data_IF_054991511569
#
_entry.id   IF_054991511569
#
_cell.length_a   1.000
_cell.length_b   1.000
_cell.length_c   1.000
_cell.angle_alpha   90.00
_cell.angle_beta   90.00
_cell.angle_gamma   90.00
#
_symmetry.space_group_name_H-M   'P 1'
#
loop_
_entity.id
_entity.type
_entity.pdbx_description
1 polymer ?
#
# COMPACT_ATOMS: atom_id res chain seq x y z
N UNK A 1 -1.05 -5.32 -23.34
CA UNK A 1 -0.33 -6.10 -24.19
C UNK A 1 -0.34 -7.14 -25.36
N UNK A 2 -1.53 -7.73 -25.40
CA UNK A 2 -2.17 -8.76 -26.21
C UNK A 2 -2.01 -7.61 -27.80
N UNK A 3 -2.80 -6.73 -28.05
CA UNK A 3 -2.87 -5.69 -29.08
C UNK A 3 -1.36 -5.20 -29.56
N UNK A 4 -0.44 -4.77 -28.28
CA UNK A 4 0.47 -4.08 -28.77
C UNK A 4 1.26 -5.16 -29.13
N UNK A 5 1.54 -6.54 -29.39
CA UNK A 5 2.30 -7.61 -29.03
C UNK A 5 1.77 -7.95 -30.73
N UNK A 6 0.25 -8.36 -30.52
CA UNK A 6 -0.04 -8.51 -32.15
C UNK A 6 0.25 -8.06 -32.95
N UNK A 7 0.03 -6.34 -32.71
CA UNK A 7 0.51 -4.81 -33.79
C UNK A 7 2.17 -4.85 -34.36
N UNK A 8 2.90 -5.03 -33.15
CA UNK A 8 4.06 -5.55 -33.42
C UNK A 8 4.54 -3.78 -33.11
N UNK A 9 4.25 -3.54 -31.69
CA UNK A 9 3.88 -1.90 -31.89
C UNK A 9 5.17 -1.81 -30.58
N UNK A 10 5.40 -3.08 -29.97
CA UNK A 10 6.83 -2.97 -29.03
C UNK A 10 8.42 -2.78 -29.24
N UNK A 11 8.55 -2.01 -28.45
CA UNK A 11 9.99 -1.68 -28.65
C UNK A 11 10.97 -3.00 -28.79
N UNK A 12 11.28 -3.23 -30.02
CA UNK A 12 12.08 -4.91 -30.29
C UNK A 12 13.32 -4.65 -29.71
N UNK A 13 14.27 -3.68 -29.92
CA UNK A 13 15.58 -3.32 -29.90
C UNK A 13 15.62 -3.27 -27.91
N UNK A 14 14.90 -2.54 -27.62
CA UNK A 14 14.98 -2.58 -26.46
C UNK A 14 14.49 -4.32 -25.38
N UNK A 15 13.32 -4.77 -25.84
CA UNK A 15 13.01 -6.13 -25.51
C UNK A 15 14.24 -7.07 -25.24
N UNK A 16 14.84 -6.93 -26.58
CA UNK A 16 15.72 -8.03 -27.21
C UNK A 16 17.15 -7.90 -25.72
N UNK A 17 17.47 -6.41 -26.02
CA UNK A 17 18.44 -6.13 -25.14
C UNK A 17 18.47 -6.08 -23.50
N UNK A 18 17.05 -5.99 -23.40
CA UNK A 18 17.38 -5.45 -21.93
C UNK A 18 16.28 -6.38 -21.02
N UNK A 19 15.48 -7.34 -21.66
CA UNK A 19 14.55 -8.21 -21.36
C UNK A 19 14.89 -9.83 -20.89
N UNK A 20 14.45 -10.89 -20.42
CA UNK A 20 14.39 -11.99 -20.21
C UNK A 20 13.26 -12.73 -20.21
N UNK A 21 12.91 -13.76 -21.22
CA UNK A 21 11.52 -14.60 -21.53
C UNK A 21 9.93 -13.66 -21.84
N UNK A 22 10.37 -12.96 -22.42
CA UNK A 22 9.75 -11.83 -23.67
C UNK A 22 8.60 -13.44 -24.46
N UNK A 23 9.54 -14.11 -25.08
CA UNK A 23 9.12 -15.30 -25.95
C UNK A 23 7.83 -16.10 -25.05
N UNK A 24 8.19 -16.32 -24.20
CA UNK A 24 7.02 -16.90 -22.99
C UNK A 24 5.97 -15.80 -22.83
N UNK A 25 5.72 -14.69 -22.57
CA UNK A 25 4.82 -13.67 -23.04
C UNK A 25 4.27 -13.71 -24.06
N UNK A 26 4.38 -13.96 -25.32
CA UNK A 26 3.72 -14.05 -26.70
C UNK A 26 2.88 -14.74 -26.19
N UNK A 27 3.04 -16.43 -25.89
CA UNK A 27 2.10 -17.59 -26.06
C UNK A 27 0.88 -17.13 -24.61
N UNK A 28 1.53 -16.74 -23.25
CA UNK A 28 0.81 -16.70 -22.51
C UNK A 28 -0.32 -15.78 -22.72
N UNK A 29 -0.08 -14.31 -23.25
CA UNK A 29 -1.14 -13.27 -23.69
C UNK A 29 -2.04 -13.78 -24.85
N UNK A 30 -1.97 -14.82 -25.78
CA UNK A 30 -2.80 -15.33 -26.58
C UNK A 30 -4.42 -15.02 -26.18
N UNK A 31 -4.60 -15.89 -25.34
CA UNK A 31 -6.34 -15.68 -24.59
C UNK A 31 -6.90 -14.80 -23.90
N UNK A 32 -5.72 -13.55 -23.43
CA UNK A 32 -6.25 -12.27 -22.93
C UNK A 32 -6.25 -11.31 -24.31
N UNK A 33 -7.32 -11.49 -25.03
CA UNK A 33 -8.48 -10.90 -26.23
C UNK A 33 -8.54 -9.74 -25.45
N UNK A 34 -9.01 -8.62 -26.07
CA UNK A 34 -9.90 -7.28 -25.92
C UNK A 34 -11.11 -7.57 -25.88
N UNK A 35 -11.79 -8.57 -26.49
CA UNK A 35 -12.78 -9.65 -26.22
C UNK A 35 -13.06 -10.24 -24.42
N UNK A 36 -12.40 -10.76 -24.65
CA UNK A 36 -12.27 -11.74 -23.21
C UNK A 36 -11.72 -10.61 -22.00
N UNK A 37 -11.16 -9.71 -22.30
CA UNK A 37 -10.97 -8.20 -21.15
C UNK A 37 -12.33 -7.52 -21.21
N UNK A 38 -12.86 -7.02 -22.29
CA UNK A 38 -14.49 -6.48 -22.37
C UNK A 38 -15.11 -7.39 -21.42
N UNK A 39 -15.37 -8.51 -21.34
CA UNK A 39 -16.66 -9.48 -20.05
C UNK A 39 -15.93 -9.28 -19.32
N UNK A 40 -14.95 -9.09 -18.68
CA UNK A 40 -14.18 -8.51 -17.04
C UNK A 40 -14.49 -7.62 -16.66
N UNK A 41 -13.90 -6.51 -17.87
CA UNK A 41 -13.58 -5.34 -17.24
C UNK A 41 -14.88 -3.76 -17.47
N UNK A 42 -15.68 -4.89 -18.07
CA UNK A 42 -17.20 -3.54 -18.80
C UNK A 42 -16.76 -2.54 -19.65
N UNK A 43 -15.41 -2.63 -20.15
CA UNK A 43 -14.71 -1.78 -21.05
C UNK A 43 -14.80 -2.24 -22.34
N UNK A 44 -15.31 -1.26 -23.12
CA UNK A 44 -15.26 -1.64 -24.87
C UNK A 44 -14.03 -2.76 -25.62
N UNK A 45 -14.14 -3.53 -25.80
CA UNK A 45 -12.85 -4.07 -26.54
C UNK A 45 -12.38 -3.21 -27.31
N UNK A 46 -13.13 -2.18 -28.50
CA UNK A 46 -12.43 -1.03 -29.19
C UNK A 46 -11.61 0.23 -28.58
N UNK A 47 -12.22 0.69 -27.39
CA UNK A 47 -11.19 1.09 -26.26
C UNK A 47 -10.25 0.82 -25.86
N UNK A 48 -10.33 -0.33 -25.49
CA UNK A 48 -8.70 -1.15 -25.12
C UNK A 48 -7.77 -1.01 -26.00
N UNK A 49 -8.01 -1.65 -27.36
CA UNK A 49 -7.36 -1.78 -28.56
C UNK A 49 -6.91 0.16 -28.94
N UNK A 50 -7.61 0.72 -28.50
CA UNK A 50 -7.51 2.28 -28.79
C UNK A 50 -6.21 2.67 -28.22
N UNK A 51 -6.79 2.61 -26.87
CA UNK A 51 -5.85 2.75 -25.55
C UNK A 51 -4.51 2.00 -25.69
N UNK A 52 -4.59 0.55 -25.99
CA UNK A 52 -3.31 0.41 -26.11
C UNK A 52 -2.02 0.42 -27.59
N UNK A 53 -2.65 1.40 -28.23
CA UNK A 53 -2.43 1.46 -29.07
C UNK A 53 -1.68 2.96 -29.02
N UNK A 54 -2.78 3.61 -28.71
CA UNK A 54 -2.27 5.21 -27.76
C UNK A 54 -1.04 5.18 -26.83
N UNK A 55 -1.25 3.97 -26.19
CA UNK A 55 0.64 3.56 -25.43
C UNK A 55 1.43 3.70 -25.65
N UNK A 56 1.26 2.63 -26.88
CA UNK A 56 2.80 2.02 -27.05
C UNK A 56 3.14 3.04 -28.08
N UNK A 57 2.48 3.97 -29.24
CA UNK A 57 2.94 4.97 -29.68
C UNK A 57 3.25 6.76 -29.32
N UNK A 58 3.16 6.50 -27.97
CA UNK A 58 3.69 7.40 -27.11
C UNK A 58 5.06 7.77 -27.56
N UNK A 59 5.04 9.06 -27.78
CA UNK A 59 6.96 9.45 -27.59
C UNK A 59 7.57 9.20 -25.97
N UNK A 60 6.81 9.18 -24.94
CA UNK A 60 6.92 8.80 -23.53
C UNK A 60 5.75 8.68 -22.90
N UNK A 61 5.77 7.22 -22.19
CA UNK A 61 4.15 7.06 -21.33
C UNK A 61 4.57 6.47 -19.89
N UNK A 62 3.97 6.69 -19.21
CA UNK A 62 4.37 6.27 -17.29
C UNK A 62 3.18 5.94 -17.12
N UNK A 63 3.23 4.74 -16.10
CA UNK A 63 1.84 3.91 -15.38
C UNK A 63 1.92 4.50 -14.09
N UNK A 64 1.74 5.19 -13.69
CA UNK A 64 1.10 5.40 -12.17
C UNK A 64 0.25 5.16 -11.11
N UNK A 65 0.77 3.52 -10.56
CA UNK A 65 -0.78 2.75 -10.17
C UNK A 65 -1.35 3.38 -8.83
N UNK A 66 -0.84 4.32 -8.02
CA UNK A 66 -1.25 5.00 -7.17
C UNK A 66 -0.77 3.95 -6.25
N UNK A 67 -1.28 4.43 -4.61
CA UNK A 67 -0.97 4.05 -3.65
C UNK A 67 -2.04 3.23 -2.67
N UNK A 68 -1.92 1.49 -2.77
CA UNK A 68 -2.73 0.72 -1.96
C UNK A 68 -4.35 0.61 -3.09
N UNK A 69 -4.70 1.70 -4.54
CA UNK A 69 -5.08 1.14 -5.43
C UNK A 69 -5.69 -0.05 -6.34
N UNK A 70 -4.31 -1.06 -6.86
CA UNK A 70 -3.94 -1.93 -7.37
C UNK A 70 -3.97 -3.31 -7.05
N UNK A 71 -2.87 -2.75 -5.69
CA UNK A 71 -2.55 -3.95 -4.75
C UNK A 71 -3.19 -4.13 -4.09
N UNK A 72 -4.24 -3.74 -3.18
CA UNK A 72 -5.57 -4.13 -2.03
C UNK A 72 -6.56 -4.83 -3.03
N UNK A 73 -5.92 -5.57 -4.19
CA UNK A 73 -7.13 -6.36 -4.94
C UNK A 73 -6.74 -8.00 -5.15
N UNK A 74 -7.38 -8.90 -5.42
CA UNK A 74 -7.52 -10.23 -5.66
C UNK A 74 -5.65 -10.75 -6.56
N UNK A 75 -5.31 -9.48 -7.26
CA UNK A 75 -4.44 -9.71 -8.39
C UNK A 75 -3.44 -8.75 -8.26
N UNK A 76 -3.17 -7.78 -6.83
CA UNK A 76 -2.14 -7.37 -6.78
C UNK A 76 -0.78 -7.21 -6.75
N UNK A 77 -0.38 -8.09 -6.78
CA UNK A 77 1.06 -8.37 -7.21
C UNK A 77 0.96 -8.83 -8.96
N UNK A 78 0.45 -9.11 -9.46
CA UNK A 78 0.54 -9.14 -10.67
C UNK A 78 -0.31 -8.16 -11.41
N UNK A 79 -0.82 -7.29 -10.97
CA UNK A 79 -1.20 -6.27 -11.13
C UNK A 79 0.13 -5.57 -11.98
N UNK A 80 0.80 -5.26 -10.59
CA UNK A 80 2.60 -3.92 -10.90
C UNK A 80 2.82 -4.85 -11.54
N UNK A 81 3.03 -6.34 -11.32
CA UNK A 81 3.85 -7.41 -12.60
C UNK A 81 3.40 -6.54 -14.19
N UNK A 82 1.90 -6.70 -14.48
CA UNK A 82 1.81 -6.26 -16.01
C UNK A 82 2.10 -4.61 -15.96
N UNK A 83 2.03 -3.78 -15.23
CA UNK A 83 2.35 -2.68 -15.35
C UNK A 83 3.68 -2.48 -15.26
N UNK A 84 4.36 -3.11 -14.91
CA UNK A 84 5.86 -2.79 -15.36
C UNK A 84 6.40 -3.80 -16.55
N UNK A 85 5.79 -4.80 -16.96
CA UNK A 85 5.89 -5.35 -18.36
C UNK A 85 5.25 -4.60 -19.22
N UNK A 86 4.30 -3.92 -19.43
CA UNK A 86 3.75 -3.16 -20.13
C UNK A 86 4.62 -1.85 -20.37
N UNK A 87 5.21 -1.30 -19.43
CA UNK A 87 6.16 -0.23 -19.24
C UNK A 87 7.63 -0.42 -20.25
N UNK A 88 7.89 -2.12 -19.71
CA UNK A 88 8.87 -2.61 -20.28
C UNK A 88 9.19 -2.63 -21.64
N UNK A 89 8.57 -3.21 -22.33
CA UNK A 89 8.17 -4.00 -23.75
C UNK A 89 7.69 -2.72 -24.66
N UNK A 90 7.56 -1.45 -24.02
CA UNK A 90 7.66 -0.17 -24.67
C UNK A 90 8.45 0.81 -24.78
N UNK A 91 9.22 0.46 -24.03
CA UNK A 91 10.63 1.27 -24.01
C UNK A 91 10.59 2.09 -22.97
N UNK A 92 9.46 1.95 -22.03
CA UNK A 92 9.37 3.37 -21.77
C UNK A 92 10.25 3.14 -19.79
N UNK A 93 11.30 2.23 -19.62
CA UNK A 93 12.04 2.49 -18.37
C UNK A 93 13.21 3.39 -18.54
N UNK A 94 13.06 4.43 -17.37
CA UNK A 94 14.25 5.57 -16.98
C UNK A 94 14.50 6.48 -17.81
N UNK A 95 13.57 6.81 -18.75
CA UNK A 95 13.68 7.86 -19.93
C UNK A 95 12.66 9.20 -19.29
N UNK A 96 13.06 10.54 -19.79
CA UNK A 96 12.04 11.62 -18.97
C UNK A 96 10.51 10.89 -19.93
N UNK A 97 9.57 11.59 -19.18
CA UNK A 97 8.34 11.27 -18.91
C UNK A 97 7.96 9.68 -18.90
N UNK A 98 8.48 8.78 -19.23
CA UNK A 98 7.99 7.42 -18.50
C UNK A 98 8.71 6.50 -17.20
N UNK A 99 8.93 5.41 -17.03
CA UNK A 99 8.95 5.04 -15.43
C UNK A 99 10.42 5.39 -15.04
N UNK A 100 10.26 5.84 -13.95
CA UNK A 100 11.66 6.20 -13.06
C UNK A 100 12.33 5.57 -12.20
N UNK A 101 13.59 5.15 -12.35
CA UNK A 101 14.21 3.93 -11.83
C UNK A 101 14.34 5.12 -10.48
N UNK A 102 13.86 4.69 -8.86
CA UNK A 102 13.78 5.20 -7.82
C UNK A 102 15.35 5.96 -7.43
N UNK A 103 16.39 7.14 -7.49
CA UNK A 103 17.11 6.85 -6.80
C UNK A 103 17.44 6.18 -5.58
N UNK A 104 18.09 5.18 -4.94
CA UNK A 104 18.33 4.97 -3.76
C UNK A 104 19.12 5.55 -2.92
N UNK A 105 18.42 5.97 -1.83
CA UNK A 105 18.60 6.62 -1.12
C UNK A 105 19.18 5.32 0.39
N UNK A 106 20.79 5.13 0.50
CA UNK A 106 21.23 4.44 1.55
C UNK A 106 21.69 4.98 3.12
N UNK A 107 21.14 4.33 4.09
CA UNK A 107 20.53 4.99 5.38
C UNK A 107 21.29 3.61 6.08
N UNK A 108 22.07 4.08 7.19
CA UNK A 108 22.56 2.87 8.37
C UNK A 108 21.50 2.87 9.22
N UNK A 109 21.15 1.38 9.27
CA UNK A 109 20.36 1.18 10.49
C UNK A 109 20.28 0.46 11.38
N UNK A 110 19.38 1.11 12.29
CA UNK A 110 19.41 1.17 14.01
C UNK A 110 19.13 -0.09 14.22
N UNK A 111 18.70 -1.26 13.53
CA UNK A 111 17.83 -2.48 13.74
C UNK A 111 19.08 -3.87 14.25
N UNK A 112 18.61 -4.36 15.05
CA UNK A 112 19.80 -5.25 15.07
C UNK A 112 19.16 -7.12 14.20
N UNK A 113 20.26 -7.93 14.12
CA UNK A 113 19.77 -8.85 13.37
C UNK A 113 18.74 -9.93 14.27
N UNK A 114 17.73 -10.74 13.97
CA UNK A 114 17.55 -11.98 14.67
C UNK A 114 17.35 -12.79 13.29
N UNK A 115 16.67 -14.35 14.41
CA UNK A 115 16.97 -15.61 13.59
C UNK A 115 15.87 -16.17 13.37
N UNK A 116 14.90 -15.10 13.95
CA UNK A 116 13.36 -15.61 14.48
C UNK A 116 12.75 -15.43 13.02
N UNK A 117 12.07 -16.89 12.48
CA UNK A 117 10.70 -16.71 11.44
C UNK A 117 9.94 -15.80 11.29
N UNK A 118 10.17 -14.58 10.72
CA UNK A 118 8.52 -13.69 10.97
C UNK A 118 7.56 -14.35 10.79
N UNK A 119 5.82 -13.81 11.32
CA UNK A 119 4.73 -14.61 11.13
C UNK A 119 4.61 -14.31 9.59
N UNK A 120 3.65 -14.77 8.56
CA UNK A 120 3.59 -15.14 7.66
C UNK A 120 4.95 -15.12 6.31
N UNK A 121 5.99 -15.77 7.05
CA UNK A 121 7.06 -16.09 5.89
C UNK A 121 6.45 -17.41 5.51
N UNK A 122 6.22 -18.00 6.56
CA UNK A 122 5.81 -19.53 5.36
C UNK A 122 4.73 -19.43 4.22
N UNK A 123 3.57 -18.25 4.74
CA UNK A 123 2.76 -18.27 3.95
C UNK A 123 3.03 -17.60 2.19
N UNK A 124 4.02 -16.58 2.79
CA UNK A 124 4.40 -15.49 1.89
C UNK A 124 5.79 -15.73 1.45
N UNK A 125 6.05 -16.50 1.02
CA UNK A 125 7.68 -17.01 1.46
C UNK A 125 8.78 -16.24 0.02
N UNK A 126 7.91 -15.98 -0.47
CA UNK A 126 8.94 -15.09 -2.05
C UNK A 126 9.84 -13.97 -1.60
N UNK A 127 9.08 -13.07 -0.28
CA UNK A 127 9.82 -12.05 -0.36
C UNK A 127 11.05 -11.94 0.93
N UNK A 128 10.86 -13.38 1.30
CA UNK A 128 11.31 -13.87 2.23
C UNK A 128 12.80 -14.75 1.78
N UNK A 129 12.36 -15.53 1.12
CA UNK A 129 13.48 -16.53 0.54
C UNK A 129 14.50 -15.71 -0.19
N UNK A 130 13.99 -14.83 -1.21
CA UNK A 130 14.92 -14.18 -2.07
C UNK A 130 15.45 -13.25 -1.09
N UNK A 131 14.77 -12.17 -0.48
CA UNK A 131 15.44 -10.78 0.04
C UNK A 131 15.67 -10.92 1.01
N UNK A 132 15.65 -11.98 2.07
CA UNK A 132 15.40 -12.05 3.58
C UNK A 132 14.72 -10.87 4.07
N UNK A 133 13.48 -10.16 3.37
CA UNK A 133 12.46 -9.10 3.90
C UNK A 133 10.90 -9.93 3.99
N UNK A 134 10.22 -9.01 4.78
CA UNK A 134 9.08 -9.65 5.25
C UNK A 134 7.83 -9.19 4.26
N UNK A 135 6.79 -9.59 4.37
CA UNK A 135 5.75 -9.11 3.26
C UNK A 135 5.20 -8.70 4.45
N UNK A 136 4.96 -6.96 4.33
CA UNK A 136 4.09 -6.40 5.24
C UNK A 136 3.07 -7.04 5.14
N UNK A 137 2.17 -6.55 4.13
CA UNK A 137 0.57 -7.15 4.22
C UNK A 137 0.75 -8.74 4.59
N UNK A 138 1.80 -9.57 3.99
CA UNK A 138 1.50 -11.07 4.89
C UNK A 138 1.24 -11.11 6.22
N UNK A 139 2.20 -10.39 7.36
CA UNK A 139 2.49 -10.22 8.49
C UNK A 139 1.05 -9.35 8.92
N UNK A 140 0.35 -8.82 8.52
CA UNK A 140 -0.87 -7.71 8.22
C UNK A 140 -2.01 -8.80 8.49
N UNK A 141 -2.34 -9.34 7.58
CA UNK A 141 -3.54 -10.54 7.48
C UNK A 141 -2.86 -12.08 8.22
N UNK A 142 -1.83 -12.30 8.69
CA UNK A 142 -1.97 -13.22 9.74
C UNK A 142 -2.06 -12.98 10.95
N UNK A 143 -1.68 -11.66 11.21
CA UNK A 143 -1.63 -11.24 12.84
C UNK A 143 -3.17 -11.67 13.55
N UNK A 144 -4.20 -11.40 13.31
CA UNK A 144 -5.15 -11.73 13.63
C UNK A 144 -5.39 -13.27 14.65
N UNK A 145 -5.02 -14.29 13.22
CA UNK A 145 -4.57 -15.71 13.64
C UNK A 145 -3.80 -15.96 14.33
N UNK A 146 -2.42 -15.01 14.78
CA UNK A 146 -1.32 -15.65 15.45
C UNK A 146 -1.72 -15.07 16.58
N UNK A 147 -2.34 -14.49 17.46
CA UNK A 147 -2.52 -14.34 18.66
C UNK A 147 -3.69 -14.88 19.04
N UNK A 148 -3.59 -15.75 20.41
CA UNK A 148 -2.37 -15.46 21.29
C UNK A 148 -1.21 -16.22 21.12
N UNK A 149 -1.81 -17.56 20.27
CA UNK A 149 -0.66 -18.37 20.18
C UNK A 149 0.91 -18.41 19.94
N UNK A 150 1.13 -17.80 19.13
CA UNK A 150 2.31 -16.81 18.34
C UNK A 150 2.86 -15.55 18.77
N UNK A 151 1.91 -14.66 18.84
CA UNK A 151 1.97 -13.41 19.20
C UNK A 151 1.64 -13.13 20.49
N UNK A 152 1.99 -13.09 21.63
CA UNK A 152 1.62 -12.27 23.00
C UNK A 152 1.59 -11.16 23.38
N UNK A 153 2.40 -10.14 22.65
CA UNK A 153 2.79 -8.78 22.92
C UNK A 153 2.95 -8.08 21.59
N UNK A 154 2.06 -6.56 21.65
CA UNK A 154 2.36 -5.70 20.68
C UNK A 154 2.67 -4.27 21.03
N UNK A 155 3.29 -3.81 20.58
CA UNK A 155 3.98 -2.33 20.79
C UNK A 155 3.44 -1.91 19.10
N UNK A 156 1.93 -0.80 19.32
CA UNK A 156 2.06 0.31 18.51
C UNK A 156 2.39 1.75 18.09
N UNK A 157 3.05 1.72 17.62
CA UNK A 157 3.82 3.17 17.41
C UNK A 157 3.06 4.32 16.14
N UNK A 158 2.43 5.29 16.83
CA UNK A 158 1.82 6.12 15.33
C UNK A 158 1.01 5.73 14.76
N UNK A 159 -0.03 4.70 14.94
CA UNK A 159 -0.79 3.51 14.30
C UNK A 159 -2.12 3.35 14.71
N UNK A 160 -3.19 3.36 14.12
CA UNK A 160 -4.41 2.82 14.15
C UNK A 160 -5.16 1.75 13.65
N UNK A 161 -4.27 0.55 14.04
CA UNK A 161 -4.55 -0.52 12.94
C UNK A 161 -6.14 -0.99 13.12
N UNK A 162 -7.04 -0.83 14.75
CA UNK A 162 -8.15 -1.08 15.03
C UNK A 162 -9.36 -0.96 13.28
N UNK A 163 -8.89 0.51 13.45
CA UNK A 163 -9.61 1.33 11.72
C UNK A 163 -8.84 0.77 10.79
N UNK A 164 -7.53 0.65 10.32
CA UNK A 164 -7.12 1.05 9.17
C UNK A 164 -6.75 -0.19 8.26
N UNK A 165 -6.81 -1.57 9.10
CA UNK A 165 -6.53 -2.82 8.69
C UNK A 165 -7.82 -3.47 8.46
N UNK A 166 -7.87 -4.82 7.59
CA UNK A 166 -8.90 -5.73 7.01
C UNK A 166 -9.37 -6.17 7.96
N UNK A 167 -10.92 -6.61 7.97
CA UNK A 167 -12.01 -6.81 9.26
C UNK A 167 -11.31 -6.54 10.70
N UNK A 168 -11.83 -5.11 10.82
CA UNK A 168 -11.70 -4.36 11.79
C UNK A 168 -12.34 -5.24 13.13
N UNK A 169 -13.03 -5.56 12.73
CA UNK A 169 -13.67 -6.92 13.79
C UNK A 169 -12.31 -7.94 14.42
N UNK A 170 -11.89 -9.01 12.89
CA UNK A 170 -11.14 -9.93 13.72
C UNK A 170 -9.49 -9.17 14.27
N UNK A 171 -9.22 -7.95 13.67
CA UNK A 171 -8.32 -7.13 14.61
C UNK A 171 -8.55 -6.61 16.17
N UNK A 172 -9.69 -6.16 16.40
CA UNK A 172 -9.61 -5.65 17.60
C UNK A 172 -9.94 -6.95 18.63
N UNK A 173 -10.71 -8.47 18.07
CA UNK A 173 -10.35 -9.56 18.79
C UNK A 173 -9.44 -9.71 19.12
N UNK A 174 -8.12 -9.99 18.31
CA UNK A 174 -6.88 -10.07 18.37
C UNK A 174 -6.30 -9.14 19.57
N UNK A 175 -6.48 -8.45 19.50
CA UNK A 175 -5.99 -6.92 20.24
C UNK A 175 -6.20 -7.23 21.68
N UNK A 176 -7.57 -8.51 22.26
CA UNK A 176 -8.20 -7.50 23.33
C UNK A 176 -7.64 -9.70 24.11
N UNK A 177 -7.16 -10.31 23.02
CA UNK A 177 -6.28 -11.60 23.28
C UNK A 177 -4.71 -11.56 24.34
N UNK A 178 -4.42 -10.44 23.91
CA UNK A 178 -2.62 -10.17 23.66
C UNK A 178 -2.44 -10.31 24.86
N UNK A 179 -1.41 -10.50 25.80
CA UNK A 179 -0.54 -10.71 27.45
C UNK A 179 0.10 -9.00 27.24
N UNK A 180 0.08 -7.93 26.06
CA UNK A 180 0.75 -7.38 26.45
C UNK A 180 0.30 -5.78 25.33
N UNK A 181 -0.01 -5.17 25.03
CA UNK A 181 -0.52 -4.04 24.17
C UNK A 181 -0.07 -2.83 24.55
N UNK A 182 0.74 -1.90 24.07
CA UNK A 182 1.21 -1.02 24.48
C UNK A 182 1.27 0.14 23.11
N UNK A 183 0.53 0.97 23.14
CA UNK A 183 0.27 2.15 21.88
C UNK A 183 1.04 3.55 22.74
N UNK A 184 1.67 3.83 21.73
CA UNK A 184 2.99 5.01 21.38
C UNK A 184 1.43 6.12 20.42
N UNK A 185 0.94 7.02 21.04
CA UNK A 185 0.34 7.92 20.28
C UNK A 185 0.13 9.54 21.08
N UNK A 186 -0.49 10.39 20.57
CA UNK A 186 -0.72 11.63 20.82
C UNK A 186 -2.51 11.54 20.91
N UNK A 187 -2.86 10.62 20.89
CA UNK A 187 -4.22 10.79 21.05
C UNK A 187 -4.99 9.56 21.31
N UNK A 188 -6.09 9.10 22.13
CA UNK A 188 -6.69 8.24 22.37
C UNK A 188 -7.33 7.42 21.30
N UNK A 189 -6.77 7.27 20.30
CA UNK A 189 -7.49 6.46 19.40
C UNK A 189 -8.01 5.13 19.72
N UNK A 190 -9.39 4.27 18.37
CA UNK A 190 -9.73 3.10 18.81
C UNK A 190 -8.91 2.06 19.35
N UNK A 191 -7.46 1.68 18.72
CA UNK A 191 -6.51 0.63 19.24
C UNK A 191 -5.92 1.34 20.51
N UNK A 192 -5.27 2.71 21.05
CA UNK A 192 -5.04 2.94 21.87
C UNK A 192 -6.30 2.62 23.48
N UNK A 193 -7.56 2.72 23.17
CA UNK A 193 -8.54 2.24 24.08
C UNK A 193 -8.42 0.85 24.39
N UNK A 194 -8.12 0.34 23.09
CA UNK A 194 -7.80 -1.63 23.79
C UNK A 194 -6.33 -1.64 24.08
N UNK A 195 -5.66 -1.03 24.89
CA UNK A 195 -4.09 -1.23 25.17
C UNK A 195 -4.27 -1.40 26.39
N UNK A 196 -3.38 -2.10 26.89
CA UNK A 196 -2.92 -2.36 28.31
C UNK A 196 -2.22 -1.02 29.03
N UNK A 197 -1.46 -0.64 28.12
CA UNK A 197 -0.76 1.06 28.25
C UNK A 197 -0.90 1.52 27.33
N UNK A 198 -1.25 3.06 27.16
CA UNK A 198 -1.13 4.66 26.65
C UNK A 198 0.16 5.44 26.98
N UNK A 199 1.18 5.07 25.93
CA UNK A 199 2.09 6.28 26.44
C UNK A 199 1.76 7.45 25.73
N UNK A 200 2.30 8.58 26.09
CA UNK A 200 1.82 9.96 25.14
C UNK A 200 3.20 9.74 24.15
N UNK A 201 3.17 10.07 22.78
CA UNK A 201 4.17 10.25 21.85
C UNK A 201 4.30 11.68 21.15
N UNK A 202 5.52 11.98 21.19
CA UNK A 202 6.09 13.38 20.84
C UNK A 202 5.22 13.61 19.01
N UNK A 203 4.73 14.45 18.16
CA UNK A 203 4.53 15.10 17.28
C UNK A 203 6.33 15.20 16.88
N UNK A 204 5.61 15.59 14.83
CA UNK A 204 6.79 16.08 14.24
C UNK A 204 7.32 16.62 14.26
N UNK A 205 6.65 18.30 15.37
CA UNK A 205 7.04 19.13 15.72
C UNK A 205 8.14 19.45 16.77
N UNK A 206 8.39 18.56 17.65
CA UNK A 206 8.84 18.32 18.85
C UNK A 206 9.59 17.03 19.02
N UNK A 207 10.51 16.95 18.01
CA UNK A 207 11.93 16.25 17.98
C UNK A 207 12.52 16.29 16.21
N UNK A 208 14.01 16.23 16.46
CA UNK A 208 14.79 16.44 15.70
C UNK A 208 14.70 15.16 14.53
N UNK A 209 15.19 15.23 13.01
CA UNK A 209 14.93 13.75 12.58
C UNK A 209 15.25 14.34 10.99
N UNK A 210 15.37 12.82 10.27
CA UNK A 210 14.96 13.31 8.46
C UNK A 210 13.42 13.21 8.34
N UNK A 211 13.45 14.61 7.74
CA UNK A 211 12.48 14.64 6.97
C UNK A 211 12.07 13.78 5.23
N UNK A 212 10.72 13.74 4.94
CA UNK A 212 10.35 13.05 3.85
C UNK A 212 11.37 12.98 2.41
N UNK A 213 11.72 11.82 2.38
CA UNK A 213 13.21 11.44 1.42
C UNK A 213 11.81 11.65 -0.48
N UNK A 214 12.02 12.84 -0.91
CA UNK A 214 11.37 12.42 -2.49
C UNK A 214 11.72 11.43 -3.34
N UNK A 215 12.48 10.45 -3.17
CA UNK A 215 13.09 9.67 -4.12
C UNK A 215 11.92 8.21 -4.39
N UNK A 216 11.22 8.10 -3.11
CA UNK A 216 10.30 7.29 -3.88
C UNK A 216 9.50 7.35 -4.37
N UNK A 217 8.97 8.58 -4.05
CA UNK A 217 7.30 8.88 -4.49
C UNK A 217 7.26 10.08 -5.70
N UNK A 218 8.57 10.81 -5.55
CA UNK A 218 8.65 11.70 -6.60
C UNK A 218 9.93 11.77 -7.56
N UNK A 219 10.61 10.31 -7.32
CA UNK A 219 11.98 9.75 -8.11
C UNK A 219 13.18 11.08 -8.03
N UNK A 220 13.11 11.83 -6.98
CA UNK A 220 13.87 12.70 -6.80
C UNK A 220 14.80 11.87 -5.85
N UNK A 221 16.61 12.45 -5.86
CA UNK A 221 17.37 12.16 -5.43
C UNK A 221 17.35 13.35 -4.35
N UNK A 222 16.19 13.82 -3.12
CA UNK A 222 16.46 14.81 -2.32
C UNK A 222 16.07 14.04 -0.82
N UNK A 223 16.46 14.99 -0.01
CA UNK A 223 16.64 14.49 1.52
C UNK A 223 16.53 15.43 2.11
N UNK A 224 15.56 15.98 2.68
CA UNK A 224 15.42 17.04 3.83
C UNK A 224 15.26 16.79 5.36
N UNK A 225 16.05 17.23 6.48
CA UNK A 225 16.19 17.60 7.77
C UNK A 225 14.78 18.08 8.20
N UNK A 226 14.42 17.71 8.99
CA UNK A 226 12.91 17.97 10.31
C UNK A 226 13.77 18.39 11.42
N UNK A 227 13.67 19.61 11.46
CA UNK A 227 13.97 20.80 13.01
C UNK A 227 13.18 20.80 14.09
N UNK A 228 13.33 20.45 14.98
CA UNK A 228 12.41 20.65 16.10
C UNK A 228 11.97 21.98 16.25
N UNK A 229 10.85 22.37 16.46
CA UNK A 229 10.37 23.53 16.31
C UNK A 229 10.08 24.02 17.31
N UNK A 230 9.32 23.54 18.44
CA UNK A 230 9.14 22.99 19.79
C UNK A 230 9.39 22.34 20.63
N UNK A 231 9.65 22.18 22.19
CA UNK A 231 9.60 21.45 23.07
C UNK A 231 8.60 20.48 23.13
N UNK A 232 9.06 19.48 23.68
CA UNK A 232 7.56 18.03 23.99
C UNK A 232 6.97 19.28 24.66
N UNK A 233 5.32 18.53 24.82
CA UNK A 233 4.31 19.02 25.47
C UNK A 233 3.96 18.21 26.28
N UNK A 234 3.75 18.36 27.36
CA UNK A 234 3.23 17.66 28.85
C UNK A 234 4.85 16.53 28.93
N UNK A 235 4.05 15.20 29.06
CA UNK A 235 5.69 14.19 29.37
C UNK A 235 5.12 13.31 27.73
N UNK A 236 5.27 13.72 27.08
CA UNK A 236 5.28 13.62 25.18
C UNK A 236 6.89 12.96 25.13
N UNK A 237 7.19 11.75 24.82
CA UNK A 237 8.59 10.92 24.31
C UNK A 237 8.55 11.05 22.66
N UNK A 238 9.90 11.34 22.37
CA UNK A 238 10.06 10.70 20.83
C UNK A 238 10.36 9.02 21.00
N UNK A 239 10.26 9.00 19.61
CA UNK A 239 9.85 6.82 19.73
C UNK A 239 11.28 6.80 19.85
N UNK A 240 12.50 7.46 19.45
CA UNK A 240 13.68 7.18 19.69
C UNK A 240 13.85 7.34 21.06
N UNK A 241 13.45 8.21 21.83
CA UNK A 241 13.50 8.03 23.60
C UNK A 241 12.73 6.79 24.20
N UNK A 242 11.73 6.75 23.85
CA UNK A 242 10.76 5.45 24.13
C UNK A 242 11.79 4.32 23.79
N UNK A 243 11.85 3.84 23.05
CA UNK A 243 13.08 2.74 22.29
C UNK A 243 14.27 2.43 23.14
N UNK A 244 14.75 3.82 23.35
CA UNK A 244 15.85 3.89 24.20
C UNK A 244 15.64 3.32 25.82
N UNK A 245 14.74 3.97 26.53
CA UNK A 245 14.78 3.54 27.49
C UNK A 245 14.18 2.05 27.78
N UNK A 246 13.63 2.00 26.79
CA UNK A 246 12.86 0.21 26.63
C UNK A 246 14.22 -0.50 26.55
N UNK A 247 15.11 -0.26 25.77
CA UNK A 247 16.25 -1.20 25.35
C UNK A 247 17.00 -1.23 26.65
N UNK A 248 17.30 0.22 27.36
CA UNK A 248 18.41 0.26 29.00
C UNK A 248 17.56 -0.69 29.92
N UNK A 249 16.64 -0.63 30.52
CA UNK A 249 15.70 -1.83 31.17
C UNK A 249 15.76 -2.96 30.73
N UNK A 250 15.87 -3.63 29.62
CA UNK A 250 15.90 -4.67 29.37
C UNK A 250 17.64 -5.34 28.97
N UNK A 251 18.52 -4.42 29.80
CA UNK A 251 19.76 -4.76 29.95
C UNK A 251 20.60 -4.22 28.51
N UNK A 252 20.37 -4.02 27.26
CA UNK A 252 20.69 -3.23 26.37
C UNK A 252 20.77 -2.40 25.84
N UNK A 253 21.06 -1.19 26.95
CA UNK A 253 21.63 0.29 26.46
C UNK A 253 22.88 0.02 25.80
N UNK A 254 23.64 -0.94 26.29
CA UNK A 254 25.09 -0.38 25.40
C UNK A 254 24.93 -0.80 24.20
N UNK A 255 23.98 -1.40 23.27
CA UNK A 255 23.87 -1.48 21.69
C UNK A 255 23.31 -0.59 21.43
N UNK A 256 22.42 0.28 22.15
CA UNK A 256 21.90 1.56 21.75
C UNK A 256 22.50 2.89 22.76
N UNK A 257 23.42 3.19 22.09
CA UNK A 257 24.81 4.40 23.41
C UNK A 257 24.39 5.81 22.81
N UNK A 258 23.42 6.07 21.55
CA UNK A 258 22.70 7.10 21.49
C UNK A 258 22.30 7.98 22.52
N UNK A 259 22.66 9.55 22.79
CA UNK A 259 21.99 10.16 23.79
C UNK A 259 20.63 10.85 23.09
N UNK A 260 20.93 11.69 22.00
CA UNK A 260 19.83 12.54 20.90
C UNK A 260 19.77 11.94 19.97
N UNK A 261 18.39 13.08 19.66
CA UNK A 261 17.71 12.65 18.37
C UNK A 261 18.78 12.83 17.36
N UNK A 262 19.88 13.71 17.06
CA UNK A 262 20.30 14.52 16.40
C UNK A 262 21.87 13.49 15.98
N UNK A 263 22.29 12.64 17.34
CA UNK A 263 23.02 11.40 17.13
C UNK A 263 22.68 10.35 15.89
N UNK A 264 21.42 10.14 16.57
CA UNK A 264 20.66 9.15 15.76
C UNK A 264 20.69 9.69 13.94
N UNK A 265 20.26 10.87 13.45
CA UNK A 265 19.97 11.59 12.62
C UNK A 265 21.65 10.91 11.76
N UNK A 266 22.44 11.49 12.62
CA UNK A 266 24.09 11.77 12.02
C UNK A 266 24.34 10.28 11.27
N UNK A 267 24.19 9.24 12.52
CA UNK A 267 24.61 7.58 12.20
C UNK A 267 23.55 7.17 10.99
N UNK A 268 22.22 7.83 11.12
CA UNK A 268 21.49 7.13 9.68
C UNK A 268 22.02 7.59 8.69
N UNK A 269 22.82 9.29 8.34
CA UNK A 269 23.12 9.52 7.19
C UNK A 269 24.77 9.41 6.66
N UNK A 270 25.17 8.84 7.35
CA UNK A 270 26.61 7.95 7.83
C UNK A 270 27.01 7.52 5.94
N UNK A 271 25.69 6.80 5.49
CA UNK A 271 25.93 5.88 4.27
C UNK A 271 25.67 7.13 3.10
N UNK A 272 24.74 7.87 3.51
CA UNK A 272 24.54 9.07 2.65
C UNK A 272 25.00 10.05 1.64
N UNK A 273 26.64 9.99 2.51
CA UNK A 273 27.22 10.93 2.04
C UNK A 273 27.03 12.64 2.64
N UNK A 274 26.06 12.77 3.73
CA UNK A 274 25.46 13.90 4.04
C UNK A 274 25.66 13.78 5.39
N UNK A 275 25.61 14.95 6.15
CA UNK A 275 26.10 14.76 7.58
C UNK A 275 24.55 15.72 8.01
N UNK A 276 24.18 15.75 9.18
CA UNK A 276 23.56 16.22 10.19
C UNK A 276 24.06 17.80 10.27
N UNK A 277 24.88 18.28 10.41
CA UNK A 277 25.72 19.61 10.42
C UNK A 277 25.56 20.26 9.11
N UNK A 278 25.84 19.51 7.80
CA UNK A 278 25.67 19.76 6.85
C UNK A 278 24.00 20.20 6.64
N UNK A 279 23.23 19.52 6.66
CA UNK A 279 21.52 19.58 6.43
C UNK A 279 21.06 20.86 7.27
N UNK A 280 21.88 21.01 8.35
CA UNK A 280 21.17 22.11 9.55
C UNK A 280 21.46 23.25 9.27
N UNK A 281 22.95 23.42 8.97
CA UNK A 281 23.31 24.59 9.08
C UNK A 281 23.73 25.20 7.31
N UNK A 282 23.97 24.50 6.53
CA UNK A 282 24.70 24.89 5.09
C UNK A 282 23.60 24.55 4.20
N UNK A 283 22.78 23.27 4.09
CA UNK A 283 21.92 22.88 3.16
C UNK A 283 20.56 22.94 3.89
N UNK A 284 20.16 24.17 4.72
CA UNK A 284 18.44 23.92 5.81
C UNK A 284 17.61 23.80 4.67
N UNK A 285 17.52 23.49 3.19
CA UNK A 285 16.05 23.47 2.50
C UNK A 285 16.13 22.37 1.94
N UNK A 286 17.13 21.27 2.93
CA UNK A 286 17.55 19.89 2.13
C UNK A 286 18.66 19.90 0.65
N UNK A 287 19.55 18.28 0.54
CA UNK A 287 20.12 18.54 -0.40
C UNK A 287 19.79 17.44 -1.30
N UNK A 288 20.19 17.87 -2.18
CA UNK A 288 20.96 16.24 -3.73
C UNK A 288 22.13 15.31 -3.00
N UNK A 289 21.56 14.51 -2.45
CA UNK A 289 22.63 13.12 -2.33
C UNK A 289 23.06 12.20 -3.31
N UNK A 290 22.75 12.49 -4.86
CA UNK A 290 23.35 11.96 -6.52
C UNK A 290 22.66 12.66 -7.26
N UNK A 291 23.29 12.89 -8.34
CA UNK A 291 22.55 13.70 -9.96
C UNK A 291 21.62 12.14 -10.31
N UNK A 292 20.43 12.60 -10.96
CA UNK A 292 19.34 11.97 -11.63
C UNK A 292 20.24 11.81 -12.86
N UNK A 293 20.20 10.43 -13.25
CA UNK A 293 20.66 9.71 -14.68
C UNK A 293 19.76 9.17 -14.87
N UNK A 294 18.86 9.80 -16.29
CA UNK A 294 18.22 8.84 -17.30
C UNK A 294 18.76 7.92 -18.29
N UNK A 295 18.21 6.77 -19.02
CA UNK A 295 18.90 5.77 -20.11
C UNK A 295 19.51 4.57 -18.77
N UNK A 296 20.10 4.11 -19.67
CA UNK A 296 20.23 2.13 -19.17
C UNK A 296 21.41 2.07 -18.82
N UNK A 297 22.69 3.35 -19.53
CA UNK A 297 24.14 2.93 -19.28
C UNK A 297 24.81 2.50 -18.11
N UNK A 298 23.89 2.80 -17.13
CA UNK A 298 24.62 2.19 -15.56
C UNK A 298 24.09 0.96 -15.34
N UNK A 299 23.29 -0.01 -16.31
CA UNK A 299 22.86 -0.96 -16.33
C UNK A 299 23.64 -2.20 -17.40
N UNK A 300 24.19 -1.39 -18.11
CA UNK A 300 25.18 -2.08 -19.06
C UNK A 300 26.57 -3.12 -18.64
N UNK A 301 26.86 -2.70 -17.95
CA UNK A 301 27.98 -3.52 -17.73
C UNK A 301 27.52 -4.08 -16.13
N UNK A 302 27.26 -3.53 -15.31
CA UNK A 302 26.30 -4.16 -14.21
C UNK A 302 25.13 -5.16 -14.24
N UNK A 303 24.12 -4.84 -15.06
CA UNK A 303 22.96 -5.99 -15.06
C UNK A 303 21.90 -5.26 -13.58
N UNK A 304 20.75 -5.42 -14.09
CA UNK A 304 19.92 -5.60 -12.96
C UNK A 304 20.18 -6.29 -12.01
N UNK A 305 19.72 -6.24 -10.75
CA UNK A 305 19.61 -6.40 -9.57
C UNK A 305 18.43 -7.95 -9.34
N UNK A 306 18.66 -8.90 -10.75
CA UNK A 306 17.85 -9.92 -10.95
C UNK A 306 18.82 -11.24 -11.04
N UNK A 307 18.11 -12.44 -10.67
CA UNK A 307 19.31 -13.40 -11.23
C UNK A 307 19.54 -13.38 -12.54
N UNK A 308 18.86 -13.52 -14.14
CA UNK A 308 19.36 -12.91 -14.86
C UNK A 308 20.49 -11.75 -15.74
N UNK A 309 20.02 -10.78 -14.72
CA UNK A 309 20.60 -9.66 -14.62
C UNK A 309 20.12 -8.55 -15.74
N UNK A 310 18.88 -9.49 -16.04
CA UNK A 310 18.15 -8.26 -17.46
C UNK A 310 16.93 -8.13 -16.42
N UNK A 311 15.59 -7.88 -16.94
CA UNK A 311 14.68 -7.11 -16.73
C UNK A 311 13.57 -8.65 -16.89
N UNK A 312 13.31 -8.99 -15.76
CA UNK A 312 13.03 -10.56 -16.40
C UNK A 312 11.17 -10.50 -16.18
N UNK A 313 10.78 -10.26 -17.75
CA UNK A 313 9.27 -10.69 -17.96
C UNK A 313 8.71 -11.96 -17.24
N UNK A 314 9.30 -13.28 -17.35
CA UNK A 314 8.92 -14.17 -16.91
C UNK A 314 10.19 -14.38 -15.71
N UNK A 315 9.45 -14.95 -14.49
CA UNK A 315 10.36 -15.00 -13.70
C UNK A 315 10.19 -16.35 -12.99
N UNK A 316 11.95 -17.16 -13.45
CA UNK A 316 12.10 -18.46 -12.77
C UNK A 316 11.53 -18.32 -11.08
N UNK A 317 12.01 -17.19 -10.48
CA UNK A 317 11.93 -17.26 -9.23
C UNK A 317 10.13 -17.45 -8.47
N UNK A 318 9.41 -16.90 -9.50
CA UNK A 318 8.23 -16.89 -8.89
C UNK A 318 7.48 -18.59 -9.41
N UNK A 319 8.12 -19.02 -10.30
CA UNK A 319 8.07 -20.44 -10.79
C UNK A 319 8.31 -21.40 -9.54
N UNK A 320 9.87 -21.29 -8.93
CA UNK A 320 10.26 -21.95 -8.22
C UNK A 320 9.55 -21.91 -7.21
N UNK A 321 8.94 -20.85 -6.47
CA UNK A 321 8.23 -20.44 -5.24
C UNK A 321 6.63 -20.97 -5.54
N UNK A 322 6.29 -21.60 -6.75
CA UNK A 322 4.94 -22.68 -7.02
C UNK A 322 4.09 -21.16 -7.70
N UNK A 323 4.53 -19.86 -8.02
CA UNK A 323 3.53 -18.93 -7.94
C UNK A 323 3.40 -18.65 -9.66
N UNK A 324 2.60 -18.34 -10.67
CA UNK A 324 2.54 -18.03 -11.87
C UNK A 324 3.97 -16.73 -12.71
N UNK A 325 5.01 -17.18 -13.06
CA UNK A 325 6.16 -17.04 -13.79
C UNK A 325 5.23 -15.31 -14.74
N UNK A 326 4.28 -15.38 -15.19
CA UNK A 326 3.86 -14.48 -15.69
C UNK A 326 2.57 -13.90 -15.16
N UNK A 327 2.28 -12.34 -15.86
CA UNK A 327 1.07 -11.95 -15.12
C UNK A 327 -0.27 -12.47 -15.14
N UNK A 328 -0.74 -13.61 -14.51
CA UNK A 328 -1.89 -14.27 -14.95
C UNK A 328 -3.56 -13.66 -13.97
N UNK A 329 -4.66 -13.42 -14.51
CA UNK A 329 -5.51 -12.55 -14.31
C UNK A 329 -6.00 -14.41 -13.36
N UNK A 330 -6.38 -13.45 -12.17
CA UNK A 330 -7.34 -14.23 -10.92
C UNK A 330 -8.68 -13.68 -10.82
N UNK A 331 -9.72 -14.27 -10.93
CA UNK A 331 -11.26 -13.78 -10.33
C UNK A 331 -11.53 -13.46 -8.95
N UNK A 332 -11.48 -12.35 -8.43
CA UNK A 332 -11.44 -11.97 -6.84
C UNK A 332 -12.65 -13.17 -5.94
N UNK A 333 -11.96 -13.53 -4.47
CA UNK A 333 -12.69 -14.67 -4.40
C UNK A 333 -14.25 -14.04 -3.63
N UNK A 334 -14.68 -13.35 -3.35
CA UNK A 334 -15.97 -12.16 -3.20
C UNK A 334 -16.55 -11.96 -4.44
N UNK A 335 -16.00 -11.88 -5.72
CA UNK A 335 -17.11 -11.27 -6.92
C UNK A 335 -18.51 -11.88 -7.57
N UNK A 336 -18.95 -10.95 -8.43
CA UNK A 336 -20.25 -11.95 -9.34
C UNK A 336 -19.87 -13.01 -9.51
N UNK A 337 -18.80 -13.29 -9.84
CA UNK A 337 -18.31 -14.46 -10.62
C UNK A 337 -17.46 -15.71 -10.25
N UNK A 338 -16.67 -15.02 -8.38
CA UNK A 338 -16.12 -15.62 -7.80
C UNK A 338 -16.94 -16.50 -6.60
N UNK A 339 -18.19 -15.75 -6.04
CA UNK A 339 -18.94 -16.22 -5.16
C UNK A 339 -20.12 -15.87 -5.53
N UNK A 340 -20.87 -16.44 -6.84
CA UNK A 340 -22.16 -16.06 -7.20
C UNK A 340 -23.63 -16.48 -5.94
N UNK A 341 -23.06 -17.13 -4.89
CA UNK A 341 -24.29 -17.69 -4.01
C UNK A 341 -24.23 -16.31 -3.45
N UNK A 342 -22.83 -15.98 -2.58
CA UNK A 342 -23.06 -14.85 -1.99
C UNK A 342 -23.20 -13.66 -2.77
N UNK A 343 -23.06 -13.20 -3.75
CA UNK A 343 -23.36 -12.36 -4.69
C UNK A 343 -25.27 -11.97 -5.00
N UNK A 344 -25.88 -13.44 -4.89
CA UNK A 344 -26.92 -13.17 -4.70
C UNK A 344 -27.76 -12.52 -3.68
N UNK A 345 -27.69 -12.93 -2.09
CA UNK A 345 -27.16 -11.78 -1.03
C UNK A 345 -26.75 -10.14 -0.96
N UNK A 346 -26.09 -10.52 -1.29
CA UNK A 346 -24.84 -8.85 -1.68
C UNK A 346 -24.78 -8.76 -2.85
N UNK A 347 -25.69 -8.08 -3.56
CA UNK A 347 -25.74 -7.85 -5.12
C UNK A 347 -25.34 -6.44 -5.48
N UNK A 348 -24.53 -5.60 -4.77
CA UNK A 348 -23.37 -4.69 -5.27
C UNK A 348 -22.15 -5.08 -4.69
N UNK A 349 -21.39 -4.26 -5.64
CA UNK A 349 -19.45 -4.20 -5.24
C UNK A 349 -19.46 -3.78 -4.78
N UNK A 350 -18.56 -3.71 -3.71
CA UNK A 350 -18.04 -2.88 -2.73
C UNK A 350 -16.55 -2.40 -2.70
N UNK A 351 -16.28 -1.22 -3.08
CA UNK A 351 -14.75 -0.82 -3.32
C UNK A 351 -14.71 0.19 -2.32
N UNK A 352 -14.02 0.10 -1.34
CA UNK A 352 -13.37 0.95 -0.06
C UNK A 352 -11.63 1.80 -0.47
N UNK A 353 -11.64 2.83 0.51
CA UNK A 353 -10.56 3.59 0.59
C UNK A 353 -10.52 4.66 -0.25
N UNK A 354 -11.81 5.01 -0.74
CA UNK A 354 -11.38 6.35 -1.41
C UNK A 354 -10.83 7.33 0.05
N UNK A 355 -10.00 8.61 -0.86
CA UNK A 355 -9.41 9.76 0.51
C UNK A 355 -10.10 11.01 -0.14
N UNK A 356 -10.22 11.34 1.33
CA UNK A 356 -10.73 12.81 1.70
C UNK A 356 -9.37 13.84 1.63
N UNK A 357 -9.63 14.80 0.75
CA UNK A 357 -8.42 15.84 1.09
C UNK A 357 -7.92 16.73 1.94
N UNK A 358 -9.16 16.41 2.87
CA UNK A 358 -9.61 16.93 4.61
C UNK A 358 -8.44 15.95 5.75
N UNK A 359 -8.38 14.94 5.08
CA UNK A 359 -7.91 13.85 5.91
C UNK A 359 -6.91 13.22 5.49
N UNK A 360 -5.86 12.63 6.38
CA UNK A 360 -5.08 11.82 6.73
C UNK A 360 -5.39 10.33 6.82
N UNK A 361 -5.99 9.40 5.85
CA UNK A 361 -6.72 7.73 6.88
C UNK A 361 -7.14 8.65 8.01
N UNK A 362 -7.07 7.91 9.10
CA UNK A 362 -8.00 8.15 10.72
C UNK A 362 -7.22 9.89 11.21
N UNK A 363 -6.35 10.10 10.70
CA UNK A 363 -6.12 11.68 11.47
C UNK A 363 -6.64 12.41 10.88
N UNK A 364 -6.50 13.68 11.78
CA UNK A 364 -6.63 15.48 11.90
C UNK A 364 -8.36 15.21 11.86
N UNK A 365 -9.19 14.13 12.29
CA UNK A 365 -10.88 14.30 12.28
C UNK A 365 -11.11 15.19 13.82
N UNK A 366 -9.91 15.51 14.85
CA UNK A 366 -10.23 16.36 16.11
C UNK A 366 -9.88 17.60 15.29
N UNK A 367 -9.71 17.74 14.19
CA UNK A 367 -9.61 19.68 13.66
C UNK A 367 -11.08 19.84 13.50
N UNK A 368 -11.34 21.20 14.07
CA UNK A 368 -12.48 21.46 13.79
C UNK A 368 -13.18 21.95 12.20
N UNK A 369 -12.13 23.16 11.93
CA UNK A 369 -12.07 23.43 10.62
C UNK A 369 -11.50 22.62 9.11
N UNK A 370 -11.12 21.17 9.63
CA UNK A 370 -11.59 19.93 8.80
C UNK A 370 -12.79 19.15 8.73
N UNK A 371 -13.40 19.38 9.76
CA UNK A 371 -14.51 18.56 9.91
C UNK A 371 -15.78 19.83 9.67
N UNK A 372 -15.73 20.31 9.57
CA UNK A 372 -17.05 21.50 8.84
C UNK A 372 -16.83 21.58 7.55
N UNK A 373 -15.52 20.73 6.58
CA UNK A 373 -15.65 20.86 5.02
C UNK A 373 -15.73 18.91 4.74
N UNK A 374 -15.80 18.49 5.79
CA UNK A 374 -15.85 16.89 5.87
C UNK A 374 -16.33 16.03 7.03
N UNK A 375 -17.32 16.73 7.32
CA UNK A 375 -18.29 16.04 8.77
C UNK A 375 -18.18 14.66 8.94
N UNK A 376 -18.86 14.12 8.02
CA UNK A 376 -19.50 12.72 7.90
C UNK A 376 -18.44 11.47 6.51
N UNK A 377 -18.83 10.35 7.03
CA UNK A 377 -18.64 9.70 5.67
C UNK A 377 -19.50 9.49 4.59
N UNK A 378 -19.59 9.29 3.52
CA UNK A 378 -20.77 9.10 2.04
C UNK A 378 -20.31 7.56 1.87
N UNK A 379 -21.67 6.97 1.62
CA UNK A 379 -21.51 5.77 0.68
C UNK A 379 -22.27 7.02 -0.58
N UNK A 380 -21.09 7.06 -1.37
CA UNK A 380 -21.12 7.13 -3.12
C UNK A 380 -21.96 6.29 -3.95
N UNK A 381 -23.12 6.27 -4.91
CA UNK A 381 -24.06 5.72 -5.29
C UNK A 381 -24.23 5.71 -6.54
N UNK A 382 -24.13 4.88 -7.75
CA UNK A 382 -24.85 5.79 -9.31
C UNK A 382 -26.79 5.67 -8.75
N UNK A 383 -26.73 7.22 -9.61
CA UNK A 383 -28.63 7.38 -9.19
C UNK A 383 -29.28 5.99 -9.62
N UNK A 384 -29.56 5.35 -11.14
CA UNK A 384 -30.01 4.34 -10.92
C UNK A 384 -29.93 3.21 -9.66
N UNK A 385 -28.94 2.69 -8.70
CA UNK A 385 -28.83 2.23 -7.77
C UNK A 385 -29.65 2.60 -7.04
N UNK A 386 -29.34 4.08 -6.82
CA UNK A 386 -30.33 4.64 -5.66
C UNK A 386 -31.91 4.44 -5.66
N UNK A 387 -32.44 4.51 -7.17
CA UNK A 387 -33.71 4.23 -7.52
C UNK A 387 -34.10 2.96 -6.98
N UNK A 388 -33.25 1.90 -7.73
CA UNK A 388 -33.31 0.26 -7.61
C UNK A 388 -33.41 0.12 -5.72
N UNK A 389 -33.09 0.78 -4.85
CA UNK A 389 -33.20 0.71 -3.52
C UNK A 389 -33.87 1.81 -2.76
N UNK A 390 -34.62 2.45 -3.45
CA UNK A 390 -35.47 3.81 -2.91
C UNK A 390 -34.67 4.36 -2.14
N UNK A 391 -33.36 4.77 -2.14
CA UNK A 391 -32.63 5.67 -1.59
C UNK A 391 -32.50 7.31 -2.39
N UNK A 392 -32.29 8.19 -1.72
CA UNK A 392 -32.37 9.48 -2.01
C UNK A 392 -30.36 10.18 -1.54
N UNK A 393 -30.18 11.11 -2.16
CA UNK A 393 -29.12 11.88 -1.66
C UNK A 393 -29.25 12.50 -0.25
N UNK A 394 -28.39 12.21 0.44
CA UNK A 394 -28.27 12.64 2.04
C UNK A 394 -29.44 11.30 2.78
N UNK A 395 -30.15 10.74 2.42
CA UNK A 395 -30.42 9.71 3.14
C UNK A 395 -29.43 8.84 4.16
N UNK A 396 -29.62 8.27 5.28
CA UNK A 396 -29.25 7.54 6.01
C UNK A 396 -29.33 6.12 5.99
N UNK A 397 -28.13 5.04 5.20
CA UNK A 397 -28.71 4.22 5.10
C UNK A 397 -27.46 3.09 5.49
N UNK A 398 -27.91 1.98 5.81
CA UNK A 398 -27.05 0.67 6.45
C UNK A 398 -26.31 0.18 5.27
N UNK A 399 -25.01 -0.13 4.92
CA UNK A 399 -24.21 -0.93 4.24
C UNK A 399 -23.85 -2.40 4.71
N UNK A 400 -24.00 -3.41 4.49
CA UNK A 400 -23.75 -4.73 4.97
C UNK A 400 -22.93 -5.43 4.44
N UNK A 401 -22.37 -6.76 5.14
CA UNK A 401 -21.38 -7.61 3.83
C UNK A 401 -21.85 -8.49 4.83
N UNK A 402 -21.42 -10.01 4.11
CA UNK A 402 -20.94 -10.96 5.22
C UNK A 402 -20.20 -10.79 6.33
N UNK A 403 -19.77 -9.63 6.89
CA UNK A 403 -18.76 -9.72 7.55
C UNK A 403 -19.02 -8.44 8.85
N UNK A 404 -20.19 -7.71 8.26
CA UNK A 404 -20.97 -6.46 9.32
C UNK A 404 -21.56 -5.54 8.64
N UNK A 405 -21.78 -4.82 9.26
CA UNK A 405 -22.77 -3.84 9.17
C UNK A 405 -22.50 -2.50 9.10
N UNK A 406 -22.16 -1.60 8.54
CA UNK A 406 -22.15 0.09 9.09
C UNK A 406 -23.21 0.80 8.36
N UNK A 407 -23.27 2.14 9.15
CA UNK A 407 -24.09 3.17 9.31
C UNK A 407 -23.32 4.34 8.05
N UNK A 408 -23.82 4.95 7.04
CA UNK A 408 -23.24 6.30 6.43
C UNK A 408 -24.16 6.70 5.94
N UNK A 409 -24.43 7.97 5.38
CA UNK A 409 -25.19 8.77 4.16
C UNK A 409 -24.81 8.34 2.60
N UNK A 410 -25.94 8.74 1.93
CA UNK A 410 -25.93 7.92 0.78
C UNK A 410 -25.19 9.21 0.46
N UNK A 411 -24.49 9.84 -1.07
CA UNK A 411 -24.19 10.59 -1.81
C UNK A 411 -24.55 10.31 -3.34
N UNK A 412 -25.40 10.50 -4.23
CA UNK A 412 -26.20 10.14 -5.08
C UNK A 412 -24.92 10.75 -6.02
N UNK A 413 -24.53 10.01 -6.96
CA UNK A 413 -23.62 10.73 -7.51
C UNK A 413 -23.43 10.01 -9.10
N UNK A 414 -23.67 10.82 -10.43
CA UNK A 414 -23.38 10.23 -11.99
C UNK A 414 -22.58 9.03 -12.13
N UNK A 415 -20.79 10.14 -11.84
CA UNK A 415 -19.76 9.60 -12.01
C UNK A 415 -19.65 8.10 -11.34
N UNK A 416 -20.48 7.38 -10.46
CA UNK A 416 -20.31 6.42 -10.33
C UNK A 416 -20.47 4.74 -11.25
N UNK A 417 -20.43 4.39 -10.82
CA UNK A 417 -20.62 3.09 -11.73
C UNK A 417 -21.88 2.65 -10.92
N UNK A 418 -23.06 2.05 -12.10
CA UNK A 418 -23.81 1.17 -11.24
C UNK A 418 -23.81 -0.04 -10.87
N UNK A 419 -24.37 -0.54 -9.60
CA UNK A 419 -24.29 -1.65 -8.66
C UNK A 419 -22.65 -1.73 -7.74
N UNK A 420 -21.91 -0.47 -7.76
CA UNK A 420 -20.79 -0.21 -7.58
C UNK A 420 -21.24 0.72 -6.05
N UNK A 421 -20.60 0.22 -5.10
CA UNK A 421 -20.61 1.05 -3.38
C UNK A 421 -19.20 1.77 -3.33
N UNK A 422 -19.36 3.00 -3.51
CA UNK A 422 -17.71 3.38 -3.03
C UNK A 422 -17.78 4.34 -1.67
N UNK A 423 -16.94 3.88 -0.68
CA UNK A 423 -16.88 4.13 0.96
C UNK A 423 -15.23 4.75 1.13
N UNK A 424 -15.71 5.68 1.80
CA UNK A 424 -14.12 5.90 2.56
C UNK A 424 -13.58 5.53 3.77
N UNK A 425 -12.12 5.65 3.14
CA UNK A 425 -11.45 5.17 4.90
C UNK A 425 -11.34 5.64 5.83
N UNK A 426 -11.60 5.13 6.53
CA UNK A 426 -10.33 5.85 8.31
C UNK A 426 -11.29 6.41 9.13
N UNK A 427 -12.81 6.54 8.99
CA UNK A 427 -13.69 6.58 9.81
C UNK A 427 -13.91 5.65 10.72
N UNK A 428 -13.71 6.36 12.20
CA UNK A 428 -13.98 5.27 13.34
C UNK A 428 -15.71 4.79 13.73
N UNK A 429 -15.79 3.61 14.39
CA UNK A 429 -16.82 3.20 14.60
C UNK A 429 -18.15 2.91 14.15
N UNK A 430 -19.60 2.89 13.85
CA UNK A 430 -20.21 2.78 13.44
C UNK A 430 -20.26 2.61 11.39
N UNK A 431 -19.69 4.02 11.54
CA UNK A 431 -18.72 3.72 9.70
C UNK A 431 -17.69 3.36 9.61
N UNK A 432 -16.99 2.42 10.21
CA UNK A 432 -15.87 1.94 10.01
C UNK A 432 -15.74 1.08 8.48
N UNK A 433 -15.74 1.24 7.47
CA UNK A 433 -15.77 0.63 6.29
C UNK A 433 -14.82 -0.95 6.74
N UNK A 434 -14.09 -0.96 7.15
CA UNK A 434 -13.17 -1.99 7.72
C UNK A 434 -14.06 -3.33 8.29
N UNK A 435 -15.20 -2.57 8.81
CA UNK A 435 -15.93 -3.85 9.32
C UNK A 435 -16.75 -4.33 8.52
N UNK A 436 -16.87 -4.38 7.19
CA UNK A 436 -17.60 -4.87 6.39
C UNK A 436 -16.61 -5.60 5.22
N UNK A 437 -15.36 -5.70 5.79
CA UNK A 437 -13.88 -6.45 5.26
C UNK A 437 -13.22 -7.39 5.28
N UNK A 438 -12.93 -8.19 4.92
CA UNK A 438 -12.75 -9.46 4.79
C UNK A 438 -10.91 -9.94 5.08
N UNK A 439 -9.90 -9.83 6.01
CA UNK A 439 -8.59 -10.29 6.09
C UNK A 439 -8.42 -11.62 5.55
N UNK A 440 -9.65 -12.34 5.06
CA UNK A 440 -8.90 -13.62 4.89
C UNK A 440 -9.14 -13.44 3.06
N UNK A 441 -9.50 -12.75 2.25
CA UNK A 441 -9.87 -12.53 1.33
C UNK A 441 -8.81 -11.98 0.87
N UNK A 442 -7.70 -12.41 0.50
CA UNK A 442 -6.14 -11.86 0.41
C UNK A 442 -5.43 -12.53 -1.02
N UNK A 443 -4.99 -11.88 -1.63
CA UNK A 443 -3.47 -12.07 -2.38
C UNK A 443 -2.44 -13.38 -2.41
N UNK A 444 -2.39 -14.38 -3.04
CA UNK A 444 -1.54 -14.95 -2.60
C UNK A 444 -0.33 -14.86 -2.34
N UNK A 445 0.39 -13.89 -3.21
CA UNK A 445 1.88 -13.92 -3.13
C UNK A 445 2.43 -12.97 -2.62
N UNK A 446 1.80 -11.81 -1.76
CA UNK A 446 2.17 -10.61 -0.91
C UNK A 446 1.03 -10.63 -0.08
N UNK A 447 0.20 -11.35 0.16
CA UNK A 447 -0.97 -11.28 1.11
C UNK A 447 -1.67 -10.07 1.31
N UNK A 448 -2.10 -9.07 -0.11
CA UNK A 448 -2.85 -8.00 -0.14
C UNK A 448 -3.83 -8.24 0.32
N UNK A 449 -4.97 -7.76 1.16
CA UNK A 449 -6.23 -7.57 1.27
C UNK A 449 -7.03 -7.40 0.11
N UNK A 450 -8.52 -8.17 -0.36
CA UNK A 450 -9.31 -7.47 -0.98
C UNK A 450 -9.97 -6.73 -0.79
N UNK A 451 -9.79 -5.23 -1.07
CA UNK A 451 -10.82 -4.44 -0.61
C UNK A 451 -11.42 -3.94 -1.32
N UNK A 452 -10.77 -3.78 -2.76
CA UNK A 452 -11.38 -2.76 -3.62
C UNK A 452 -12.74 -3.73 -4.84
N UNK A 453 -12.87 -4.83 -4.43
CA UNK A 453 -13.87 -5.64 -4.87
C UNK A 453 -15.09 -6.91 -4.25
N UNK A 454 -15.40 -6.18 -2.65
CA UNK A 454 -15.89 -7.28 -1.66
C UNK A 454 -17.15 -7.00 -2.48
N UNK A 455 -18.15 -8.24 -1.95
CA UNK A 455 -19.90 -7.81 -2.06
C UNK A 455 -20.52 -7.48 -0.62
N UNK A 456 -21.54 -6.49 -1.20
CA UNK A 456 -22.42 -6.09 0.04
C UNK A 456 -24.05 -5.55 -0.62
N UNK A 457 -24.96 -4.96 0.30
CA UNK A 457 -25.38 -4.88 -0.10
C UNK A 457 -25.85 -3.33 0.89
N UNK A 458 -27.09 -2.63 0.23
CA UNK A 458 -27.90 -1.47 1.04
C UNK A 458 -29.10 -1.28 1.30
N UNK A 459 -29.44 -0.28 2.32
CA UNK A 459 -31.29 -0.40 2.79
C UNK A 459 -31.18 0.86 3.39
N UNK A 460 -32.36 1.98 3.43
CA UNK A 460 -32.26 2.59 4.22
C UNK A 460 -32.55 2.13 5.67
N UNK A 461 -31.62 3.40 6.52
CA UNK A 461 -31.49 2.70 8.16
C UNK A 461 -32.52 3.43 8.97
#
# INVERSE_FOLDING_TARGET
MHVIIKENLYDKDFVEKWTYGFDKLVSHIEPYTPRWAEEITWIPAEDIKKLARLYATAESASIFQGTNTQDQTANGTQNSRAFAILQTITGNINNPGGWVISPRLSLTGLGLPTDRTPIGAEDYSLFYEIWGRKSPYGQVVCFPDSVPNVIKALIVTGGNPVVSLPDSNAFREAMKKLDLLVVLDFFMTETAELAHFVLPGCTHLEKNGLAYSYNVCHGMPYLMLRKKAIEPVYESWSEFRFWKELAKKMGLGEVFPWETDEEVVELELKSSGLSYKELRDEKVAGAYYMQKKYGMDGFEVKGFSTPSKKIEIYSETFKKAGFDPLPTYREPDQSPLGDPELFQKFPLILTTGARSLYYTHTQHRNIRGLKEKSPEPCAEIHPKTGERYRIKDGDSIIVESNRGQIKVKAKVIEEMLEGVVSIPHGWPGEANVNLLTDVHCREPIMGYPQMKSQLCSIRKA
#
